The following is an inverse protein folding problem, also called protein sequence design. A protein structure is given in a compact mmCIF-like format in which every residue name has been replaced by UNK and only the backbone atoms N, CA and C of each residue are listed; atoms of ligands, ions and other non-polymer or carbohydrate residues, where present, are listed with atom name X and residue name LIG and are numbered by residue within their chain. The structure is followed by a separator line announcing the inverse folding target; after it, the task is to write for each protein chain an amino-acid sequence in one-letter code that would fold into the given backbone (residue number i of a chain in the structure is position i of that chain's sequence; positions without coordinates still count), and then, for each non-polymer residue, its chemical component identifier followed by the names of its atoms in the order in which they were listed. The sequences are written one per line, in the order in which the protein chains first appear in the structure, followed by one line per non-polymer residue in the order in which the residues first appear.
data_IF_863453716148
#
_entry.id   IF_863453716148
#
_cell.length_a   1.000
_cell.length_b   1.000
_cell.length_c   1.000
_cell.angle_alpha   90.00
_cell.angle_beta   90.00
_cell.angle_gamma   90.00
#
_symmetry.space_group_name_H-M   'P 1'
#
loop_
_entity.id
_entity.type
_entity.pdbx_description
1 polymer ?
#
# COMPACT_ATOMS: atom_id res chain seq x y z
N UNK A 1 -2.70 15.63 -6.36
CA UNK A 1 -1.64 14.23 -6.09
C UNK A 1 -2.78 13.33 -6.01
N UNK A 2 -1.93 11.94 -6.60
CA UNK A 2 -3.11 10.42 -6.33
C UNK A 2 -2.32 10.43 -5.24
N UNK A 3 -3.22 9.22 -4.43
CA UNK A 3 -2.79 8.02 -3.53
C UNK A 3 -1.72 7.63 -3.43
N UNK A 4 -1.34 7.29 -4.48
CA UNK A 4 0.05 6.03 -5.39
C UNK A 4 1.35 7.34 -5.31
N UNK A 5 1.20 8.63 -5.11
CA UNK A 5 2.64 9.37 -5.31
C UNK A 5 3.54 9.20 -4.16
N UNK A 6 3.47 8.14 -3.27
CA UNK A 6 4.91 7.78 -2.75
C UNK A 6 5.90 6.80 -3.47
N UNK A 7 4.91 5.90 -4.15
CA UNK A 7 5.91 4.98 -5.31
C UNK A 7 6.90 6.09 -6.37
N UNK A 8 5.94 7.50 -6.87
CA UNK A 8 7.21 8.27 -7.55
C UNK A 8 8.51 8.66 -6.49
N UNK A 9 7.97 9.20 -5.77
CA UNK A 9 8.73 9.28 -4.62
C UNK A 9 9.99 9.07 -4.04
N UNK A 10 9.78 7.12 -4.19
CA UNK A 10 10.95 6.20 -3.86
C UNK A 10 11.89 6.22 -4.66
N UNK A 11 10.88 6.09 -6.32
CA UNK A 11 11.84 5.42 -7.20
C UNK A 11 12.58 6.86 -7.93
N UNK A 12 12.30 8.22 -7.25
CA UNK A 12 12.92 9.48 -8.23
C UNK A 12 13.61 10.05 -6.93
N UNK A 13 13.28 9.97 -5.75
CA UNK A 13 13.58 10.56 -4.44
C UNK A 13 13.55 11.69 -4.60
N UNK A 14 12.02 12.06 -4.17
CA UNK A 14 11.30 13.85 -4.71
C UNK A 14 10.66 13.57 -3.70
N UNK A 15 10.14 14.46 -3.07
CA UNK A 15 9.13 15.08 -1.90
C UNK A 15 7.97 15.75 -3.17
N UNK A 16 7.26 15.04 -3.57
CA UNK A 16 5.88 15.95 -4.38
C UNK A 16 4.64 16.28 -3.71
N UNK A 17 4.88 16.01 -1.99
CA UNK A 17 4.11 17.27 -1.25
C UNK A 17 4.67 18.53 -1.16
N UNK A 18 6.36 18.18 -0.75
CA UNK A 18 7.20 19.59 -0.38
C UNK A 18 6.82 20.57 -1.78
N UNK A 19 6.98 19.47 -3.34
CA UNK A 19 7.30 20.82 -4.19
C UNK A 19 5.94 21.52 -4.00
N UNK A 20 4.95 20.36 -4.07
CA UNK A 20 3.15 21.53 -4.50
C UNK A 20 3.62 22.73 -3.47
N UNK A 21 4.08 22.41 -2.06
CA UNK A 21 3.98 23.60 -1.15
C UNK A 21 5.13 24.51 -1.60
N UNK A 22 6.33 24.20 -2.19
CA UNK A 22 7.01 25.27 -2.54
C UNK A 22 6.76 26.08 -4.28
N UNK A 23 6.04 25.07 -4.85
CA UNK A 23 5.32 25.77 -6.11
C UNK A 23 4.13 27.02 -5.80
N UNK A 24 3.39 26.34 -4.30
CA UNK A 24 2.12 27.09 -4.39
C UNK A 24 2.77 28.42 -4.00
N UNK A 25 4.16 28.32 -3.03
CA UNK A 25 4.75 29.81 -2.39
C UNK A 25 5.71 30.75 -3.39
N UNK A 26 5.31 30.38 -5.05
CA UNK A 26 6.26 30.97 -6.25
C UNK A 26 7.49 30.74 -6.19
N UNK A 27 7.90 29.18 -6.22
CA UNK A 27 9.06 28.53 -6.61
C UNK A 27 8.85 28.25 -7.70
N UNK A 28 9.56 27.84 -8.85
CA UNK A 28 9.56 27.73 -9.95
C UNK A 28 9.59 25.90 -9.81
N UNK A 29 9.31 25.35 -11.12
CA UNK A 29 8.81 23.61 -11.05
C UNK A 29 10.30 23.29 -11.45
N UNK A 30 10.89 22.38 -10.99
CA UNK A 30 12.26 22.45 -10.94
C UNK A 30 12.47 21.54 -12.67
N UNK A 31 13.44 21.93 -13.03
CA UNK A 31 13.18 21.65 -14.73
C UNK A 31 14.69 20.28 -14.57
N UNK A 32 14.85 19.91 -13.68
CA UNK A 32 15.38 18.47 -13.93
C UNK A 32 14.43 17.31 -12.77
N UNK A 33 14.04 16.33 -13.20
CA UNK A 33 13.59 15.57 -12.19
C UNK A 33 14.74 13.97 -12.20
N UNK A 34 15.15 13.59 -11.46
CA UNK A 34 15.85 12.63 -10.78
C UNK A 34 15.49 11.39 -12.05
N UNK A 35 16.58 10.64 -12.57
CA UNK A 35 15.68 9.34 -13.05
C UNK A 35 15.41 8.05 -12.51
N UNK A 36 14.82 7.38 -12.51
CA UNK A 36 14.43 6.70 -11.45
C UNK A 36 15.27 5.66 -11.10
N UNK A 37 14.83 4.98 -10.04
CA UNK A 37 16.12 4.00 -9.49
C UNK A 37 15.25 2.72 -8.60
N UNK A 38 15.96 1.83 -9.17
CA UNK A 38 14.83 0.77 -8.45
C UNK A 38 13.62 0.34 -9.14
N UNK A 39 13.02 -0.65 -8.07
CA UNK A 39 11.85 -0.34 -8.45
C UNK A 39 10.68 -0.34 -6.91
N UNK A 40 9.36 0.30 -6.71
CA UNK A 40 8.23 -0.13 -5.07
C UNK A 40 7.30 -0.51 -6.20
N UNK A 41 6.90 -1.00 -4.82
CA UNK A 41 5.51 -1.49 -4.58
C UNK A 41 4.82 -1.18 -3.24
N UNK A 42 3.20 -0.70 -3.81
CA UNK A 42 2.45 0.46 -2.60
C UNK A 42 1.59 -0.41 -2.47
N UNK A 43 1.32 -0.99 -0.96
CA UNK A 43 0.28 -2.25 -0.46
C UNK A 43 -0.77 -0.79 0.19
N UNK A 44 -2.22 -0.88 -0.08
CA UNK A 44 -2.65 0.00 0.35
C UNK A 44 -3.68 -0.73 1.53
N UNK A 45 -3.35 -0.29 2.96
CA UNK A 45 -4.05 -1.12 3.96
C UNK A 45 -5.84 -0.80 4.15
N UNK A 46 -6.76 -1.27 4.07
CA UNK A 46 -8.06 -0.46 4.36
C UNK A 46 -8.48 -1.52 5.42
N UNK A 47 -9.35 -1.10 5.93
CA UNK A 47 -10.31 -1.33 6.87
C UNK A 47 -12.01 -2.10 6.30
N UNK A 48 -10.98 -3.37 6.00
CA UNK A 48 -12.15 -3.64 4.87
C UNK A 48 -12.14 -5.24 5.26
N UNK A 49 -13.46 -5.98 4.83
CA UNK A 49 -13.54 -8.00 4.95
C UNK A 49 -12.70 -8.15 3.50
N UNK A 50 -11.52 -9.22 4.05
CA UNK A 50 -10.45 -9.40 2.90
C UNK A 50 -11.08 -10.56 1.56
N UNK A 51 -12.55 -10.69 1.98
CA UNK A 51 -13.17 -11.71 1.07
C UNK A 51 -13.99 -11.11 -0.19
N UNK A 52 -14.76 -10.03 0.81
CA UNK A 52 -16.03 -8.68 0.16
C UNK A 52 -15.00 -7.52 -0.33
N UNK A 53 -14.64 -7.38 -0.02
CA UNK A 53 -14.02 -5.88 0.19
C UNK A 53 -15.05 -5.10 0.57
N UNK A 54 -15.92 -5.48 1.59
CA UNK A 54 -16.74 -4.36 2.35
C UNK A 54 -16.13 -3.63 3.28
N UNK A 55 -16.26 -2.22 3.48
CA UNK A 55 -16.26 -1.24 4.74
C UNK A 55 -15.98 -1.91 6.01
N UNK A 56 -15.00 -2.28 6.68
CA UNK A 56 -15.14 -2.90 8.39
C UNK A 56 -14.91 -1.68 9.46
N UNK A 57 -15.31 -0.37 9.57
CA UNK A 57 -15.11 -0.16 10.92
C UNK A 57 -15.32 -0.32 12.31
N UNK A 58 -14.85 0.53 12.76
CA UNK A 58 -14.26 0.05 14.22
C UNK A 58 -13.08 0.59 14.86
N UNK A 59 -12.77 -0.39 16.36
CA UNK A 59 -11.56 0.75 16.52
C UNK A 59 -10.62 -0.09 16.80
N UNK A 60 -9.42 -0.12 16.43
CA UNK A 60 -8.05 -0.17 16.39
C UNK A 60 -7.67 -1.11 17.83
N UNK A 61 -7.25 -1.81 18.00
CA UNK A 61 -7.01 -2.27 18.94
C UNK A 61 -4.95 -2.53 19.52
N UNK A 62 -4.71 -3.10 18.53
CA UNK A 62 -3.39 -2.75 18.07
C UNK A 62 -2.69 -2.61 16.56
N UNK A 63 -2.14 -2.06 17.18
CA UNK A 63 -1.07 -1.55 15.91
C UNK A 63 0.36 -1.36 15.91
N UNK A 64 1.17 -2.30 15.12
CA UNK A 64 2.14 -2.53 14.90
C UNK A 64 2.95 -2.78 13.38
N UNK A 65 3.65 -1.23 13.14
CA UNK A 65 4.24 -0.95 12.01
C UNK A 65 5.16 -2.24 11.19
N UNK A 66 5.21 -2.49 10.33
CA UNK A 66 6.39 -3.21 9.81
C UNK A 66 7.78 -2.35 9.41
N UNK A 67 9.03 -2.91 10.14
CA UNK A 67 10.40 -2.20 9.82
C UNK A 67 10.87 -2.48 8.09
N UNK A 68 11.60 -1.32 7.99
CA UNK A 68 12.46 -1.26 6.65
C UNK A 68 11.87 -1.32 5.49
N UNK A 69 10.51 -0.51 5.79
CA UNK A 69 9.75 0.07 4.52
C UNK A 69 9.04 1.65 4.96
N UNK A 70 8.39 2.24 4.03
CA UNK A 70 7.95 3.63 4.21
C UNK A 70 6.64 3.13 4.86
N UNK A 71 5.85 3.41 5.99
CA UNK A 71 4.59 3.46 6.11
C UNK A 71 3.93 5.14 6.21
N UNK A 72 2.91 4.77 5.55
CA UNK A 72 2.30 6.65 5.42
C UNK A 72 0.80 6.44 6.34
N UNK A 73 0.62 6.61 7.58
CA UNK A 73 -0.31 5.72 8.17
C UNK A 73 -1.20 7.18 8.89
N UNK A 74 -2.50 7.36 8.74
CA UNK A 74 -3.27 7.85 9.32
C UNK A 74 -4.17 7.56 10.50
N UNK A 75 -3.65 6.41 11.21
CA UNK A 75 -4.62 5.96 12.24
C UNK A 75 -3.64 4.83 13.34
N UNK A 76 -3.84 4.86 14.37
CA UNK A 76 -2.81 4.59 15.66
C UNK A 76 -3.64 3.42 16.55
N UNK A 77 -3.10 2.56 17.27
CA UNK A 77 -3.54 1.59 18.03
C UNK A 77 -4.95 3.03 19.00
N UNK A 78 -5.90 2.49 19.23
CA UNK A 78 -7.18 3.68 20.09
C UNK A 78 -7.49 4.09 19.18
N UNK A 79 -7.34 4.81 17.92
CA UNK A 79 -8.30 5.20 17.26
C UNK A 79 -9.77 4.06 16.48
N UNK A 80 -10.28 5.03 16.27
CA UNK A 80 -12.02 4.38 15.59
C UNK A 80 -11.90 4.84 14.04
N UNK A 81 -11.88 3.58 13.11
CA UNK A 81 -12.54 4.01 12.18
C UNK A 81 -13.51 4.00 11.85
N UNK A 82 -13.76 5.44 11.02
CA UNK A 82 -15.05 6.04 10.58
C UNK A 82 -15.60 5.32 9.46
N UNK A 83 -17.50 4.77 9.83
CA UNK A 83 -17.97 4.48 8.51
C UNK A 83 -18.01 5.76 7.64
N UNK A 84 -17.74 6.70 7.75
CA UNK A 84 -18.22 7.90 7.09
C UNK A 84 -17.12 8.54 6.05
N UNK A 85 -16.11 8.14 5.94
CA UNK A 85 -14.59 8.04 4.73
C UNK A 85 -14.29 6.82 4.39
N UNK A 86 -13.12 7.22 3.81
CA UNK A 86 -12.54 5.94 3.06
C UNK A 86 -11.84 4.97 3.72
N UNK A 87 -11.76 3.94 3.90
CA UNK A 87 -11.40 2.42 4.83
C UNK A 87 -9.83 2.43 4.50
N UNK A 88 -9.28 3.35 4.17
CA UNK A 88 -7.66 3.43 4.24
C UNK A 88 -7.26 3.50 5.29
N UNK A 89 -6.35 2.83 5.56
CA UNK A 89 -5.76 2.86 7.17
C UNK A 89 -4.45 3.51 6.72
N UNK A 90 -3.62 2.71 6.30
CA UNK A 90 -1.92 3.31 5.60
C UNK A 90 -1.95 2.53 4.08
N UNK A 91 -0.83 3.53 3.50
CA UNK A 91 0.16 3.01 2.66
C UNK A 91 1.52 2.68 2.89
N UNK A 92 1.84 1.07 2.90
CA UNK A 92 2.97 0.84 2.88
C UNK A 92 3.41 0.52 1.24
N UNK A 93 4.82 1.09 1.25
CA UNK A 93 5.59 1.34 0.21
C UNK A 93 6.80 0.28 0.67
N UNK A 94 7.34 -0.59 -0.20
CA UNK A 94 8.61 -1.01 -0.38
C UNK A 94 9.10 -0.89 -1.64
N UNK A 95 10.38 -0.41 -1.56
CA UNK A 95 11.39 -0.32 -2.48
C UNK A 95 12.49 -0.96 -2.01
N UNK A 96 12.73 -1.57 -3.70
CA UNK A 96 13.94 -2.29 -4.01
C UNK A 96 15.02 -2.27 -5.16
N UNK A 97 16.29 -2.50 -5.03
CA UNK A 97 16.91 -2.02 -6.50
C UNK A 97 16.13 -2.76 -7.72
N UNK A 98 15.19 -3.26 -7.48
CA UNK A 98 14.53 -3.96 -8.87
C UNK A 98 13.54 -4.54 -8.08
N UNK A 99 12.51 -5.37 -8.79
CA UNK A 99 11.00 -5.75 -8.56
C UNK A 99 11.31 -6.78 -7.71
N UNK A 100 12.21 -8.04 -7.54
CA UNK A 100 12.50 -9.30 -7.16
C UNK A 100 12.17 -8.83 -5.77
N UNK A 101 13.49 -7.57 -5.29
CA UNK A 101 14.08 -7.14 -3.96
C UNK A 101 11.98 -6.43 -3.28
N UNK A 102 12.22 -5.25 -4.07
CA UNK A 102 10.53 -5.19 -3.62
C UNK A 102 9.47 -6.02 -3.46
N UNK A 103 9.61 -6.46 -4.02
CA UNK A 103 8.31 -7.73 -3.76
C UNK A 103 8.62 -8.40 -2.01
N UNK A 104 10.38 -8.98 -2.30
CA UNK A 104 10.73 -9.96 -0.98
C UNK A 104 10.03 -8.43 0.13
N UNK A 105 10.34 -7.21 -0.32
CA UNK A 105 10.03 -6.34 1.02
C UNK A 105 9.26 -6.05 1.29
N UNK A 106 8.18 -6.02 0.54
CA UNK A 106 6.46 -6.05 0.50
C UNK A 106 6.04 -6.70 1.09
N UNK A 107 6.38 -8.74 0.82
CA UNK A 107 5.59 -9.67 1.42
C UNK A 107 6.52 -9.60 2.84
N UNK A 108 7.56 -9.55 3.28
CA UNK A 108 7.59 -8.86 4.84
C UNK A 108 7.15 -8.11 5.69
N UNK A 109 6.77 -7.04 4.75
CA UNK A 109 6.07 -5.90 5.30
C UNK A 109 4.63 -6.33 5.75
N UNK A 110 3.96 -6.86 4.54
CA UNK A 110 2.80 -7.19 4.87
C UNK A 110 2.77 -8.32 5.87
N UNK A 111 3.66 -9.63 6.12
CA UNK A 111 3.75 -10.35 7.39
C UNK A 111 3.87 -9.61 8.43
N UNK A 112 4.47 -8.92 8.82
CA UNK A 112 4.87 -8.19 9.96
C UNK A 112 4.21 -7.12 10.47
N UNK A 113 3.26 -6.19 9.82
CA UNK A 113 2.16 -5.58 9.77
C UNK A 113 0.69 -6.37 10.51
N UNK A 114 0.89 -5.32 11.88
CA UNK A 114 -0.45 -6.05 12.82
C UNK A 114 -1.43 -4.72 12.81
N UNK A 115 -2.62 -4.86 12.44
CA UNK A 115 -3.86 -4.73 12.67
C UNK A 115 -4.82 -5.31 13.32
N UNK A 116 -5.38 -4.80 14.79
CA UNK A 116 -6.31 -5.57 14.66
C UNK A 116 -7.63 -4.40 15.43
N UNK A 117 -8.64 -5.33 15.78
CA UNK A 117 -9.72 -4.59 15.86
C UNK A 117 -10.95 -5.10 14.92
N UNK A 118 -10.90 -3.86 13.48
CA UNK A 118 -11.43 -4.08 12.41
C UNK A 118 -10.95 -4.82 11.57
N UNK A 119 -11.41 -5.95 10.64
CA UNK A 119 -11.22 -6.51 9.83
C UNK A 119 -10.15 -5.81 8.75
N UNK A 120 -8.95 -6.24 8.21
CA UNK A 120 -8.47 -5.70 6.82
C UNK A 120 -8.07 -6.16 5.98
N UNK A 121 -7.50 -5.55 4.97
CA UNK A 121 -7.52 -6.45 3.68
C UNK A 121 -5.66 -7.23 3.40
N UNK A 122 -4.95 -7.30 4.53
CA UNK A 122 -4.06 -7.62 4.42
C UNK A 122 -3.31 -9.03 4.30
N UNK A 123 -4.70 -9.85 4.69
CA UNK A 123 -4.55 -11.39 3.92
C UNK A 123 -4.74 -11.34 2.25
N UNK A 124 -6.17 -10.70 1.62
CA UNK A 124 -5.44 -10.91 0.37
C UNK A 124 -4.20 -10.12 0.35
N UNK A 125 -3.86 -9.20 0.39
CA UNK A 125 -2.39 -8.53 -0.13
C UNK A 125 -1.39 -9.26 0.15
N UNK A 126 -1.53 -10.60 0.78
CA UNK A 126 -0.60 -11.36 1.12
C UNK A 126 -0.77 -12.42 -0.29
N UNK A 127 -2.01 -12.71 -0.34
CA UNK A 127 -1.90 -13.58 -1.24
C UNK A 127 -1.76 -13.20 -2.64
N UNK A 128 -1.98 -11.88 -2.86
CA UNK A 128 -1.70 -11.08 -3.83
C UNK A 128 -0.43 -10.92 -4.80
N UNK A 129 0.66 -10.75 -3.42
CA UNK A 129 2.22 -10.49 -3.54
C UNK A 129 2.93 -11.82 -3.72
N UNK A 130 1.80 -13.36 -3.32
CA UNK A 130 2.50 -14.12 -3.73
C UNK A 130 1.62 -14.98 -4.79
N UNK A 131 1.16 -14.36 -5.85
CA UNK A 131 0.45 -14.40 -6.75
C UNK A 131 1.64 -14.85 -7.81
N UNK A 132 1.54 -15.98 -9.12
CA UNK A 132 2.25 -16.08 -10.31
C UNK A 132 1.94 -14.61 -10.97
N UNK A 133 0.66 -14.19 -11.17
CA UNK A 133 0.32 -13.65 -11.46
C UNK A 133 1.26 -11.51 -11.16
N UNK A 134 0.95 -11.44 -10.44
CA UNK A 134 1.98 -10.30 -9.42
C UNK A 134 3.47 -10.52 -9.40
N UNK A 135 3.34 -11.91 -8.79
CA UNK A 135 5.71 -12.06 -9.20
C UNK A 135 5.89 -11.93 -10.28
N UNK A 136 4.76 -12.43 -11.75
CA UNK A 136 5.66 -11.83 -13.20
C UNK A 136 5.63 -10.72 -13.54
N UNK A 137 4.28 -9.91 -13.07
CA UNK A 137 4.12 -8.43 -13.55
C UNK A 137 2.91 -8.42 -14.69
N UNK A 138 2.60 -9.82 -15.30
CA UNK A 138 1.86 -10.38 -16.41
C UNK A 138 0.70 -10.10 -15.30
N UNK A 139 0.13 -8.94 -15.25
CA UNK A 139 -1.34 -8.87 -15.18
C UNK A 139 -2.03 -7.21 -15.23
N UNK A 140 -2.96 -7.68 -15.28
CA UNK A 140 -4.18 -6.32 -15.60
C UNK A 140 -4.80 -6.09 -14.26
N UNK A 141 -6.11 -5.28 -13.82
CA UNK A 141 -6.48 -4.65 -12.95
C UNK A 141 -7.68 -6.26 -12.36
N UNK A 142 -7.60 -6.69 -13.49
CA UNK A 142 -8.69 -8.18 -13.85
C UNK A 142 -8.33 -9.44 -12.62
N UNK A 143 -6.61 -8.65 -12.08
CA UNK A 143 -6.22 -9.85 -11.20
C UNK A 143 -6.93 -10.34 -10.02
N UNK A 144 -7.51 -9.07 -9.60
CA UNK A 144 -8.11 -9.46 -7.99
C UNK A 144 -9.66 -10.48 -8.53
N UNK A 145 -10.41 -10.28 -9.40
CA UNK A 145 -10.84 -11.15 -9.49
C UNK A 145 -10.72 -12.80 -10.02
N UNK A 146 -9.76 -12.54 -10.60
CA UNK A 146 -8.85 -13.73 -10.89
C UNK A 146 -8.67 -14.83 -9.25
N UNK A 147 -7.84 -14.30 -8.41
CA UNK A 147 -7.65 -14.64 -7.18
C UNK A 147 -9.05 -14.96 -6.64
N UNK A 148 -9.95 -13.86 -6.48
CA UNK A 148 -10.71 -14.42 -6.02
C UNK A 148 -12.09 -15.65 -6.21
N UNK A 149 -11.67 -15.66 -7.42
CA UNK A 149 -12.66 -16.80 -8.52
C UNK A 149 -11.90 -18.32 -7.88
N UNK A 150 -10.57 -18.35 -7.96
CA UNK A 150 -10.06 -19.69 -7.23
C UNK A 150 -10.59 -20.10 -5.97
N UNK A 151 -10.39 -19.15 -5.16
CA UNK A 151 -10.62 -19.41 -3.70
C UNK A 151 -12.07 -20.07 -3.47
N UNK A 152 -13.36 -19.68 -4.34
CA UNK A 152 -14.41 -20.24 -4.55
C UNK A 152 -14.94 -21.64 -5.11
N UNK A 153 -13.33 -21.81 -5.44
CA UNK A 153 -13.64 -23.69 -6.26
C UNK A 153 -12.73 -24.40 -5.42
N UNK A 154 -12.10 -24.07 -4.45
CA UNK A 154 -11.54 -24.59 -3.31
C UNK A 154 -12.31 -24.73 -2.01
N UNK A 155 -13.62 -24.15 -2.09
CA UNK A 155 -14.06 -24.36 -0.89
C UNK A 155 -15.09 -25.04 -0.47
#
# INVERSE_FOLDING_TARGET
LQVEHPITEQVHGVDLVELQLRIASGEEVPDDVPAPRGHAVELRVCAEDPQRFLPRPGRITEWVEPAGVRVDAGYVAGTVVSPHFDPLLAKVVAHGADRAEALARARRAAAEFVVRGPQCNLPFLRELLDSPEFTSGDYDTGVVERITARRGKES
#
